data_IF_510768214654
#
_entry.id   IF_510768214654
#
_cell.length_a   1.000
_cell.length_b   1.000
_cell.length_c   1.000
_cell.angle_alpha   90.00
_cell.angle_beta   90.00
_cell.angle_gamma   90.00
#
_symmetry.space_group_name_H-M   'P 1'
#
loop_
_entity.id
_entity.type
_entity.pdbx_description
1 polymer ?
#
# COMPACT_ATOMS: atom_id res chain seq x y z
N UNK A 1 11.98 14.35 -12.48
CA UNK A 1 10.58 13.32 -11.88
C UNK A 1 9.68 13.61 -12.56
N UNK A 2 8.79 15.10 -12.41
CA UNK A 2 7.48 15.12 -12.50
C UNK A 2 7.56 15.66 -13.87
N UNK A 3 8.81 15.47 -15.06
CA UNK A 3 8.52 15.33 -16.51
C UNK A 3 8.10 13.92 -17.17
N UNK A 4 8.88 13.16 -16.09
CA UNK A 4 8.73 11.80 -16.91
C UNK A 4 7.09 11.03 -16.82
N UNK A 5 6.81 11.02 -15.74
CA UNK A 5 5.43 11.13 -15.23
C UNK A 5 4.18 11.08 -15.91
N UNK A 6 4.47 12.28 -16.25
CA UNK A 6 3.45 13.64 -17.15
C UNK A 6 3.16 12.72 -18.60
N UNK A 7 3.60 12.09 -19.20
CA UNK A 7 3.55 11.14 -20.73
C UNK A 7 2.69 9.63 -20.62
N UNK A 8 1.96 9.35 -19.17
CA UNK A 8 1.08 8.17 -19.36
C UNK A 8 -0.29 8.41 -19.44
N UNK A 9 -1.29 8.78 -20.15
CA UNK A 9 -2.18 9.55 -20.09
C UNK A 9 -3.59 8.46 -20.57
N UNK A 10 -3.29 6.97 -20.73
CA UNK A 10 -4.25 6.14 -20.98
C UNK A 10 -5.12 5.70 -19.57
N UNK A 11 -5.16 6.04 -18.55
CA UNK A 11 -5.83 6.02 -17.26
C UNK A 11 -6.50 7.05 -17.13
N UNK A 12 -6.44 8.37 -17.60
CA UNK A 12 -7.23 9.45 -18.03
C UNK A 12 -7.97 9.34 -19.46
N UNK A 13 -7.09 9.20 -20.13
CA UNK A 13 -8.64 8.73 -21.33
C UNK A 13 -9.54 7.77 -21.35
N UNK A 14 -9.33 6.55 -20.73
CA UNK A 14 -10.33 5.26 -20.42
C UNK A 14 -11.10 6.03 -19.64
N UNK A 15 -10.59 6.81 -18.07
CA UNK A 15 -11.65 6.99 -17.11
C UNK A 15 -12.92 8.00 -17.61
N UNK A 16 -12.22 8.94 -18.81
CA UNK A 16 -13.11 9.75 -19.20
C UNK A 16 -14.07 9.15 -20.12
N UNK A 17 -13.93 8.14 -20.85
CA UNK A 17 -15.19 7.09 -21.38
C UNK A 17 -15.97 6.35 -20.82
N UNK A 18 -15.29 5.91 -19.74
CA UNK A 18 -16.04 5.13 -18.65
C UNK A 18 -16.95 5.66 -17.70
N UNK A 19 -16.52 7.27 -17.94
CA UNK A 19 -17.13 8.34 -17.39
C UNK A 19 -18.86 8.47 -17.64
N UNK A 20 -18.41 8.34 -19.31
CA UNK A 20 -20.35 8.32 -19.77
C UNK A 20 -21.04 7.08 -19.56
N UNK A 21 -20.47 6.09 -19.35
CA UNK A 21 -21.17 4.86 -19.04
C UNK A 21 -21.53 4.46 -17.46
N UNK A 22 -21.03 5.67 -16.98
CA UNK A 22 -21.08 5.41 -15.36
C UNK A 22 -22.64 6.53 -14.54
N UNK A 23 -23.28 5.92 -14.39
CA UNK A 23 -24.36 7.45 -13.62
C UNK A 23 -24.27 7.71 -12.33
N UNK A 24 -24.30 8.93 -11.96
CA UNK A 24 -23.90 9.45 -10.62
C UNK A 24 -24.40 8.44 -9.51
N UNK A 25 -25.83 8.14 -9.54
CA UNK A 25 -26.44 7.62 -8.46
C UNK A 25 -25.12 5.99 -8.19
N UNK A 26 -24.52 5.39 -9.17
CA UNK A 26 -24.02 4.18 -9.33
C UNK A 26 -22.64 4.56 -8.21
N UNK A 27 -21.85 6.34 -8.34
CA UNK A 27 -20.97 6.18 -7.58
C UNK A 27 -21.30 6.82 -6.52
N UNK A 28 -22.48 7.15 -6.11
CA UNK A 28 -22.84 7.42 -5.31
C UNK A 28 -23.64 6.85 -3.62
N UNK A 29 -23.82 5.15 -4.48
CA UNK A 29 -23.71 4.05 -3.53
C UNK A 29 -22.43 3.51 -3.05
N UNK A 30 -21.41 4.37 -3.54
CA UNK A 30 -20.26 2.72 -2.92
C UNK A 30 -19.60 3.47 -1.96
N UNK A 31 -19.64 3.17 -0.82
CA UNK A 31 -19.45 2.80 0.81
C UNK A 31 -18.33 4.27 1.03
N UNK A 32 -17.00 3.95 -0.12
CA UNK A 32 -15.88 4.47 0.05
C UNK A 32 -16.33 6.58 0.33
N UNK A 33 -17.22 6.13 -0.75
CA UNK A 33 -17.13 7.70 -1.11
C UNK A 33 -18.20 8.45 -0.24
N UNK A 34 -19.19 7.41 0.68
CA UNK A 34 -20.28 7.71 1.78
C UNK A 34 -18.82 8.11 2.75
N UNK A 35 -18.55 7.37 3.12
CA UNK A 35 -17.47 7.29 4.52
C UNK A 35 -17.12 8.11 4.38
N UNK A 36 -16.32 8.85 3.30
CA UNK A 36 -15.36 10.45 3.54
C UNK A 36 -16.18 11.49 2.90
N UNK A 37 -16.98 11.61 2.53
CA UNK A 37 -18.56 12.54 2.71
C UNK A 37 -18.97 13.19 3.84
N UNK A 38 -19.05 12.16 4.78
CA UNK A 38 -19.71 12.64 5.85
C UNK A 38 -20.02 13.84 6.33
N UNK A 39 -18.87 14.57 6.56
CA UNK A 39 -18.59 15.83 7.19
C UNK A 39 -18.20 17.29 6.46
N UNK A 40 -18.00 17.17 5.00
CA UNK A 40 -17.42 18.30 3.83
C UNK A 40 -19.01 18.66 3.23
N UNK A 41 -19.01 19.97 3.39
CA UNK A 41 -20.15 20.97 2.20
C UNK A 41 -19.84 20.65 0.51
N UNK A 42 -18.12 20.95 0.44
CA UNK A 42 -17.12 21.01 -1.07
C UNK A 42 -16.58 20.02 -0.50
N UNK A 43 -17.04 18.70 -1.04
CA UNK A 43 -16.39 17.67 -1.70
C UNK A 43 -15.56 17.87 -3.23
N UNK A 44 -14.56 17.38 -3.05
CA UNK A 44 -13.93 17.88 -4.52
C UNK A 44 -14.35 16.45 -5.79
N UNK A 45 -14.19 16.68 -6.75
CA UNK A 45 -14.98 15.96 -7.95
C UNK A 45 -14.17 14.65 -7.97
N UNK A 46 -12.84 14.97 -8.04
CA UNK A 46 -11.72 13.62 -7.79
C UNK A 46 -12.56 12.85 -7.12
N UNK A 47 -12.78 13.02 -6.03
CA UNK A 47 -13.40 12.16 -4.65
C UNK A 47 -14.76 11.36 -5.04
N UNK A 48 -15.63 11.74 -5.97
CA UNK A 48 -16.67 11.32 -6.80
C UNK A 48 -16.01 10.27 -8.04
N UNK A 49 -15.15 11.01 -8.51
CA UNK A 49 -14.53 10.32 -9.76
C UNK A 49 -13.59 9.05 -9.64
N UNK A 50 -12.90 9.20 -8.84
CA UNK A 50 -11.65 7.98 -8.17
C UNK A 50 -11.92 6.69 -8.73
N UNK A 51 -12.98 5.83 -8.21
CA UNK A 51 -13.66 4.72 -8.60
C UNK A 51 -13.95 4.26 -10.15
N UNK A 52 -14.02 5.17 -10.85
CA UNK A 52 -14.12 5.26 -12.53
C UNK A 52 -12.58 5.30 -12.73
N UNK A 53 -11.73 6.34 -12.04
CA UNK A 53 -10.17 6.02 -12.91
C UNK A 53 -9.52 4.70 -12.42
N UNK A 54 -9.91 4.62 -10.91
CA UNK A 54 -9.68 2.80 -10.71
C UNK A 54 -9.36 2.01 -11.64
N UNK A 55 -11.16 1.98 -12.04
CA UNK A 55 -11.59 0.91 -12.75
C UNK A 55 -10.73 0.99 -14.13
N UNK A 56 -10.76 2.15 -14.80
CA UNK A 56 -9.58 2.11 -15.94
C UNK A 56 -8.08 2.01 -16.05
N UNK A 57 -7.34 1.87 -14.40
CA UNK A 57 -6.65 1.96 -13.94
C UNK A 57 -6.31 -0.14 -13.80
N UNK A 58 -7.39 -0.71 -13.81
CA UNK A 58 -7.74 -2.46 -14.29
C UNK A 58 -7.72 -2.62 -15.42
N UNK A 59 -8.94 -1.81 -15.77
CA UNK A 59 -8.88 -2.44 -17.10
C UNK A 59 -8.29 -2.04 -18.34
N UNK A 60 -7.15 -1.15 -18.67
CA UNK A 60 -6.33 -0.70 -19.45
C UNK A 60 -5.45 -1.68 -19.10
N UNK A 61 -5.33 -2.20 -18.73
CA UNK A 61 -4.10 -3.81 -18.68
C UNK A 61 -4.85 -5.26 -18.88
N UNK A 62 -6.29 -4.96 -18.52
CA UNK A 62 -7.03 -6.06 -19.05
C UNK A 62 -6.69 -7.40 -18.02
N UNK A 63 -6.30 -6.83 -16.71
CA UNK A 63 -5.82 -7.48 -15.51
C UNK A 63 -6.91 -8.35 -15.05
N UNK A 64 -6.74 -9.63 -14.98
CA UNK A 64 -7.55 -10.74 -14.92
C UNK A 64 -7.97 -10.99 -13.23
N UNK A 65 -7.03 -10.87 -12.45
CA UNK A 65 -6.56 -11.39 -10.86
C UNK A 65 -6.06 -9.76 -10.12
N UNK A 66 -6.53 -9.64 -8.98
CA UNK A 66 -6.53 -8.85 -8.18
C UNK A 66 -6.10 -9.31 -7.01
N UNK A 67 -4.60 -8.97 -6.69
CA UNK A 67 -4.45 -9.42 -5.02
C UNK A 67 -5.17 -8.81 -3.67
N UNK A 68 -6.64 -9.32 -3.87
CA UNK A 68 -7.29 -8.88 -2.67
C UNK A 68 -6.69 -9.86 -1.60
N UNK A 69 -5.87 -10.17 -1.01
CA UNK A 69 -5.74 -10.41 -0.50
C UNK A 69 -6.27 -11.04 0.88
N UNK A 70 -6.83 -12.00 1.37
CA UNK A 70 -6.66 -12.10 3.38
C UNK A 70 -5.73 -12.34 3.90
N UNK A 71 -4.57 -11.18 3.99
CA UNK A 71 -3.15 -11.31 4.70
C UNK A 71 -3.80 -11.48 5.96
N UNK A 72 -3.11 -12.73 7.10
CA UNK A 72 -3.01 -12.57 8.51
C UNK A 72 -2.68 -11.18 8.99
N UNK A 73 -3.56 -10.42 9.29
CA UNK A 73 -3.95 -9.14 9.86
C UNK A 73 -2.95 -8.71 10.90
N UNK A 74 -1.93 -7.89 10.91
CA UNK A 74 -0.95 -7.14 11.66
C UNK A 74 -1.90 -6.36 12.44
N UNK A 75 -2.03 -6.18 13.91
CA UNK A 75 -3.10 -5.64 14.14
C UNK A 75 -2.39 -4.17 14.88
N UNK A 76 -3.21 -3.00 15.20
CA UNK A 76 -2.36 -1.90 15.61
C UNK A 76 -1.57 -1.95 17.26
N UNK A 77 -0.19 -1.03 17.31
CA UNK A 77 0.39 -1.60 17.89
C UNK A 77 -0.24 -1.00 19.75
N UNK A 78 -1.41 0.09 19.63
CA UNK A 78 -2.04 0.07 20.49
C UNK A 78 -2.90 -0.16 21.09
N UNK A 79 -3.71 -0.72 19.68
CA UNK A 79 -4.93 -0.80 19.70
C UNK A 79 -5.30 -2.36 18.85
N UNK A 80 -5.18 -3.19 19.88
CA UNK A 80 -5.14 -4.65 19.04
C UNK A 80 -6.46 -5.28 18.53
N UNK A 81 -7.73 -4.75 18.90
CA UNK A 81 -8.76 -4.88 18.08
C UNK A 81 -8.74 -3.87 16.30
N UNK A 82 -7.77 -3.43 16.16
CA UNK A 82 -7.70 -2.82 15.22
C UNK A 82 -6.84 -2.89 14.51
N UNK A 83 -6.67 -3.12 12.75
CA UNK A 83 -5.26 -3.18 11.90
C UNK A 83 -4.95 -2.44 11.71
N UNK A 84 -3.46 -2.52 12.02
CA UNK A 84 -2.27 -1.55 11.74
C UNK A 84 -2.55 -0.72 10.02
N UNK A 85 -2.81 0.78 10.45
CA UNK A 85 -3.22 1.53 9.38
C UNK A 85 -1.99 2.11 9.02
N UNK A 86 -1.73 2.30 7.68
CA UNK A 86 -1.11 2.93 7.34
C UNK A 86 -1.37 4.72 7.37
N UNK A 87 -2.60 4.69 7.59
CA UNK A 87 -3.02 6.03 7.57
C UNK A 87 -3.91 5.98 8.86
N UNK A 88 -3.22 5.54 10.17
CA UNK A 88 -3.46 6.21 11.49
C UNK A 88 -3.51 7.40 11.84
N UNK A 89 -4.55 8.28 12.46
CA UNK A 89 -3.64 9.45 12.85
C UNK A 89 -2.71 9.35 14.45
N UNK A 90 -2.38 8.02 14.77
CA UNK A 90 -1.49 8.09 15.93
C UNK A 90 -0.21 7.15 14.73
N UNK A 91 0.65 7.93 14.86
CA UNK A 91 1.73 7.50 14.59
C UNK A 91 2.56 6.50 15.01
N UNK A 92 2.14 6.63 16.44
CA UNK A 92 2.82 5.36 17.11
C UNK A 92 2.28 3.66 17.39
N UNK A 93 1.12 3.35 16.63
CA UNK A 93 0.46 2.44 16.64
C UNK A 93 0.85 1.94 15.37
N UNK A 94 2.02 2.22 14.51
CA UNK A 94 2.26 1.26 13.49
C UNK A 94 3.92 1.33 13.47
N UNK A 95 4.76 0.23 12.66
CA UNK A 95 5.79 0.24 12.19
C UNK A 95 6.24 0.38 10.80
N UNK A 96 6.85 1.32 10.57
CA UNK A 96 7.84 1.76 9.17
C UNK A 96 8.79 0.97 8.91
N UNK A 97 9.22 0.46 7.69
CA UNK A 97 10.28 -0.05 7.35
C UNK A 97 11.59 0.70 7.59
N UNK A 98 11.26 2.18 7.29
CA UNK A 98 12.45 3.15 7.74
C UNK A 98 12.30 3.80 9.01
N UNK A 99 11.72 3.18 9.65
CA UNK A 99 11.67 3.87 11.08
C UNK A 99 13.06 3.36 12.33
N UNK A 100 14.10 4.45 12.62
CA UNK A 100 15.04 4.04 13.73
C UNK A 100 15.03 2.95 14.75
N UNK A 101 15.49 2.21 15.09
CA UNK A 101 15.82 1.81 16.29
C UNK A 101 15.20 1.78 17.52
N UNK A 102 15.32 3.27 17.76
CA UNK A 102 15.18 4.24 18.80
C UNK A 102 13.42 3.76 19.08
N UNK A 103 12.92 4.47 17.82
CA UNK A 103 11.41 4.42 17.50
C UNK A 103 10.90 3.42 17.55
N UNK A 104 11.08 2.08 17.00
CA UNK A 104 10.49 0.84 17.00
C UNK A 104 10.49 0.40 18.54
N UNK A 105 11.83 0.37 18.99
CA UNK A 105 11.54 -0.02 20.46
C UNK A 105 10.28 0.76 21.43
N UNK A 106 10.03 1.79 21.15
CA UNK A 106 9.15 3.04 21.68
C UNK A 106 7.32 2.29 21.23
N UNK A 107 7.34 1.67 19.96
CA UNK A 107 5.83 1.46 19.58
C UNK A 107 5.67 -0.12 19.44
N UNK A 108 6.79 -1.17 20.48
CA UNK A 108 6.65 -2.51 20.27
C UNK A 108 5.39 -2.78 21.53
N UNK A 109 4.58 -2.57 21.53
CA UNK A 109 3.64 -3.20 22.51
C UNK A 109 2.55 -4.57 22.46
N UNK A 110 2.35 -4.94 21.52
CA UNK A 110 1.82 -6.20 20.86
C UNK A 110 3.04 -7.19 20.33
N UNK A 111 3.56 -7.63 21.73
CA UNK A 111 5.18 -7.75 22.04
C UNK A 111 5.16 -9.38 21.16
N UNK A 112 4.20 -10.05 21.78
CA UNK A 112 3.99 -12.02 21.22
C UNK A 112 3.71 -11.51 19.58
N UNK A 113 2.76 -11.72 19.40
CA UNK A 113 2.09 -11.23 18.34
C UNK A 113 3.13 -10.84 17.11
N UNK A 114 3.65 -10.07 17.09
CA UNK A 114 5.19 -9.78 16.50
C UNK A 114 6.25 -10.71 16.39
N UNK A 115 6.49 -10.97 17.82
CA UNK A 115 7.27 -12.28 17.42
C UNK A 115 7.22 -13.39 16.87
N UNK A 116 6.04 -14.20 17.08
CA UNK A 116 5.41 -15.24 16.19
C UNK A 116 5.17 -14.50 15.04
N UNK A 117 5.16 -13.57 14.31
CA UNK A 117 4.60 -13.54 12.81
C UNK A 117 6.41 -13.11 12.28
N UNK A 118 7.33 -12.82 13.23
CA UNK A 118 8.52 -12.98 12.45
C UNK A 118 9.38 -13.82 13.05
N UNK A 119 9.11 -14.36 13.47
CA UNK A 119 9.81 -15.65 13.48
C UNK A 119 9.47 -17.26 13.31
N UNK A 120 7.58 -17.12 13.10
CA UNK A 120 7.35 -18.22 12.51
C UNK A 120 7.34 -19.51 13.86
N UNK A 121 7.58 -18.31 15.27
CA UNK A 121 7.67 -19.64 16.38
C UNK A 121 5.79 -19.54 16.54
N UNK A 122 5.34 -20.53 17.80
CA UNK A 122 4.06 -20.55 18.29
C UNK A 122 4.48 -20.21 19.45
N UNK A 123 3.36 -19.32 19.99
CA UNK A 123 3.66 -18.10 21.14
C UNK A 123 3.91 -18.86 22.62
N UNK A 124 3.71 -20.32 22.71
CA UNK A 124 4.22 -21.00 24.18
C UNK A 124 5.80 -21.53 23.87
N UNK A 125 6.45 -21.23 22.85
CA UNK A 125 7.77 -21.69 22.86
C UNK A 125 8.40 -20.42 22.73
N UNK A 126 7.96 -19.26 22.47
CA UNK A 126 7.65 -17.66 23.06
C UNK A 126 7.96 -17.32 24.11
N UNK A 127 7.11 -17.77 24.86
CA UNK A 127 6.77 -17.81 26.09
C UNK A 127 7.81 -18.59 27.16
N UNK A 128 8.08 -19.81 26.72
CA UNK A 128 9.43 -20.80 27.53
C UNK A 128 10.16 -20.10 27.09
N UNK A 129 10.71 -19.49 26.29
CA UNK A 129 12.34 -18.77 25.84
C UNK A 129 12.06 -17.30 26.53
N UNK A 130 11.60 -16.54 26.77
CA UNK A 130 11.31 -15.51 27.41
C UNK A 130 11.85 -15.58 28.89
N UNK A 131 11.33 -16.85 29.75
CA UNK A 131 11.02 -17.39 31.01
C UNK A 131 12.46 -18.26 31.33
N UNK A 132 13.15 -18.81 30.52
CA UNK A 132 14.48 -19.44 30.28
C UNK A 132 15.30 -18.50 30.57
N UNK A 133 15.19 -17.40 29.64
CA UNK A 133 16.29 -16.39 29.49
C UNK A 133 15.98 -15.10 30.32
N UNK A 134 15.18 -15.04 31.35
CA UNK A 134 14.59 -14.55 32.70
C UNK A 134 14.34 -12.86 31.70
N UNK A 135 13.70 -12.67 30.50
CA UNK A 135 13.71 -11.42 30.31
C UNK A 135 12.64 -10.54 30.89
N UNK A 136 12.74 -9.04 31.01
CA UNK A 136 11.81 -8.53 31.69
C UNK A 136 11.32 -7.74 30.61
N UNK A 137 10.05 -6.91 30.30
CA UNK A 137 9.71 -6.09 29.65
C UNK A 137 10.33 -5.23 29.06
N UNK A 138 11.60 -4.76 29.52
CA UNK A 138 12.60 -4.19 28.77
C UNK A 138 13.40 -4.87 27.76
N UNK A 139 14.11 -5.51 28.27
CA UNK A 139 14.66 -6.95 27.29
C UNK A 139 14.14 -7.45 26.10
N UNK A 140 12.84 -8.10 26.66
CA UNK A 140 12.20 -8.53 25.33
C UNK A 140 11.45 -7.68 24.20
N UNK A 141 11.54 -6.11 24.74
CA UNK A 141 11.31 -5.26 23.66
C UNK A 141 12.63 -4.96 22.88
N UNK A 142 13.34 -4.83 23.80
CA UNK A 142 15.08 -4.67 23.03
C UNK A 142 15.57 -6.07 21.70
N UNK A 143 14.95 -7.05 22.63
CA UNK A 143 15.13 -8.34 21.54
C UNK A 143 14.34 -8.38 20.22
N UNK A 144 12.78 -8.26 20.80
CA UNK A 144 12.12 -8.01 18.82
C UNK A 144 12.48 -7.32 18.12
N UNK A 145 12.74 -5.83 19.00
CA UNK A 145 13.36 -5.16 17.91
C UNK A 145 14.74 -5.01 17.20
N UNK A 146 15.43 -5.98 17.52
CA UNK A 146 16.72 -6.44 17.28
C UNK A 146 16.15 -7.66 16.22
N UNK A 147 14.91 -8.45 16.37
CA UNK A 147 14.81 -9.52 15.36
C UNK A 147 14.19 -8.59 14.37
N UNK A 148 13.23 -7.29 14.55
CA UNK A 148 13.28 -7.03 13.36
C UNK A 148 13.92 -5.98 12.69
N UNK A 149 14.81 -5.38 13.01
CA UNK A 149 15.62 -4.24 12.35
C UNK A 149 16.54 -5.60 11.65
N UNK A 150 17.32 -7.08 12.29
CA UNK A 150 18.01 -7.90 11.29
C UNK A 150 17.11 -8.07 10.01
N UNK A 151 15.68 -8.44 10.48
CA UNK A 151 14.77 -9.07 9.26
C UNK A 151 14.47 -8.21 7.86
N UNK A 152 14.61 -6.85 8.57
CA UNK A 152 14.72 -6.19 7.26
C UNK A 152 15.97 -5.21 6.57
N UNK A 153 17.14 -5.42 7.55
CA UNK A 153 18.40 -4.53 6.97
C UNK A 153 18.89 -5.02 5.65
N UNK A 154 19.03 -5.97 5.26
CA UNK A 154 19.17 -6.61 3.20
C UNK A 154 17.94 -5.47 3.17
N UNK A 155 16.99 -5.55 2.99
CA UNK A 155 15.99 -4.68 2.12
C UNK A 155 16.22 -3.25 2.47
N UNK A 156 16.48 -2.55 3.56
CA UNK A 156 16.99 -1.60 3.94
C UNK A 156 17.97 -0.76 2.93
N UNK A 157 19.17 -1.66 3.45
CA UNK A 157 20.67 -1.49 2.48
C UNK A 157 20.56 -1.33 1.11
N UNK A 158 19.38 -2.21 0.49
CA UNK A 158 19.21 -1.97 -0.58
C UNK A 158 18.55 -0.87 -1.06
N UNK A 159 17.10 -0.62 -0.50
CA UNK A 159 16.43 0.33 -0.53
C UNK A 159 17.05 2.23 -0.61
N UNK A 160 17.99 2.14 -0.11
CA UNK A 160 18.82 3.02 0.11
C UNK A 160 20.23 3.06 -0.95
N UNK A 161 19.92 2.07 -1.37
CA UNK A 161 21.00 2.25 -2.58
C UNK A 161 20.26 2.55 -4.02
N UNK A 162 19.06 1.62 -3.95
CA UNK A 162 18.43 2.38 -4.95
C UNK A 162 17.92 3.76 -4.76
N UNK A 163 17.68 4.43 -3.94
CA UNK A 163 17.21 5.59 -3.77
C UNK A 163 17.88 6.59 -3.70
N UNK A 164 19.23 6.44 -3.65
CA UNK A 164 20.57 7.06 -4.40
C UNK A 164 21.04 7.14 -5.85
N UNK A 165 20.76 6.01 -6.53
CA UNK A 165 20.66 5.79 -8.06
C UNK A 165 19.00 6.82 -8.61
N UNK A 166 19.41 8.13 -8.71
CA UNK A 166 18.83 8.41 -9.17
C UNK A 166 18.36 8.15 -11.14
N UNK A 167 19.17 7.98 -11.53
CA UNK A 167 19.69 7.42 -13.12
C UNK A 167 19.21 5.84 -13.22
N UNK A 168 19.15 5.18 -12.05
CA UNK A 168 18.50 3.60 -12.54
C UNK A 168 17.20 3.85 -12.22
N UNK A 169 16.78 4.54 -11.26
CA UNK A 169 15.08 4.70 -10.61
C UNK A 169 14.78 5.45 -12.24
N UNK A 170 15.20 6.26 -13.00
CA UNK A 170 14.22 6.65 -14.13
C UNK A 170 14.29 5.88 -15.06
N UNK A 171 15.24 5.15 -15.40
CA UNK A 171 15.37 4.34 -16.41
C UNK A 171 14.46 2.69 -16.38
N UNK A 172 14.24 2.78 -14.97
CA UNK A 172 13.37 1.71 -14.66
C UNK A 172 11.75 1.80 -14.40
N UNK A 173 11.44 3.63 -14.47
CA UNK A 173 10.02 4.19 -14.82
C UNK A 173 10.22 4.38 -16.15
N UNK A 174 11.21 4.64 -17.14
CA UNK A 174 10.88 4.84 -18.51
C UNK A 174 10.56 3.53 -19.19
N UNK A 175 11.35 2.33 -18.80
CA UNK A 175 11.01 1.11 -19.43
C UNK A 175 9.62 0.47 -18.79
N UNK A 176 9.25 0.73 -17.64
CA UNK A 176 8.34 0.63 -17.24
C UNK A 176 6.74 0.98 -18.18
N UNK A 177 6.94 2.25 -18.46
CA UNK A 177 6.30 3.12 -19.19
C UNK A 177 6.31 2.93 -20.60
N UNK A 178 7.11 2.55 -21.21
CA UNK A 178 7.65 2.09 -22.52
C UNK A 178 6.22 0.68 -22.33
N UNK A 179 6.74 -0.67 -21.77
CA UNK A 179 5.77 -1.52 -21.68
C UNK A 179 4.58 -1.17 -21.51
N UNK A 180 3.89 -0.74 -20.63
CA UNK A 180 2.74 0.30 -20.38
C UNK A 180 1.82 0.47 -21.39
N UNK A 181 2.56 1.42 -21.77
CA UNK A 181 2.39 2.33 -22.90
C UNK A 181 1.55 0.91 -23.82
N UNK A 182 2.79 0.22 -24.43
CA UNK A 182 2.33 -0.54 -25.63
C UNK A 182 1.13 -1.95 -25.28
N UNK A 183 0.57 -1.88 -24.11
CA UNK A 183 -0.30 -2.79 -23.98
C UNK A 183 -1.74 -2.07 -23.47
N UNK A 184 -1.48 -0.89 -23.15
CA UNK A 184 -2.36 0.16 -22.65
C UNK A 184 -3.30 0.83 -24.42
N UNK A 185 -2.22 1.01 -24.94
CA UNK A 185 -2.15 1.43 -26.53
C UNK A 185 -3.61 0.61 -27.33
N UNK A 186 -3.32 -0.72 -26.89
CA UNK A 186 -4.29 -1.74 -27.64
C UNK A 186 -5.42 -1.96 -27.11
N UNK A 187 -5.64 -1.59 -25.98
CA UNK A 187 -6.86 -1.58 -24.31
C UNK A 187 -7.27 -0.67 -25.23
N UNK A 188 -6.96 0.93 -25.31
CA UNK A 188 -7.70 1.86 -25.88
C UNK A 188 -8.21 1.65 -26.89
N UNK A 189 -7.23 1.73 -27.91
CA UNK A 189 -7.51 1.74 -29.46
C UNK A 189 -8.92 0.54 -29.85
N UNK A 190 -9.01 -0.31 -29.35
CA UNK A 190 -10.16 -1.63 -29.30
C UNK A 190 -11.11 -0.41 -28.48
N UNK A 191 -11.55 -0.16 -27.26
CA UNK A 191 -11.99 0.90 -26.93
C UNK A 191 -12.85 2.18 -27.51
N UNK A 192 -11.72 2.87 -28.11
CA UNK A 192 -12.18 3.48 -29.13
C UNK A 192 -12.72 3.04 -30.46
N UNK A 193 -12.47 2.02 -31.07
CA UNK A 193 -13.09 1.81 -32.20
C UNK A 193 -14.25 1.17 -31.99
N UNK A 194 -14.59 0.62 -30.67
CA UNK A 194 -15.80 0.11 -30.23
C UNK A 194 -17.04 1.60 -30.13
N UNK A 195 -16.18 2.54 -29.85
CA UNK A 195 -16.88 3.82 -29.08
C UNK A 195 -17.28 4.41 -30.82
N UNK A 196 -16.59 3.85 -31.78
CA UNK A 196 -16.63 4.76 -33.31
C UNK A 196 -15.81 6.09 -33.23
N UNK A 197 -15.42 5.93 -32.79
CA UNK A 197 -13.80 7.00 -32.38
C UNK A 197 -13.21 6.96 -33.74
N UNK A 198 -12.48 7.77 -34.69
CA UNK A 198 -11.93 7.55 -35.85
C UNK A 198 -10.07 7.39 -34.84
#
# INVERSE_FOLDING_TARGET
>A
LKSHFLKFYHHTQLSWLLSTLTTVQKVGHIPTYKSKVKDESSVPLGLFLYPVLQTADILVFKTTHLPIAETTRIRSLRHPEQKMSKSDVEERSRIDIMDDEKIIQERVSNLIDIYAGMTNQSIESIVDEAQRDNLDTGAFKRRLAQIIIEHFRTKRVEYLKLMNDSSYLLSILDNGREHATEIADKTLNEVKHIMDFN
#
